data_IF_585259375557
#
_entry.id   IF_585259375557
#
_cell.length_a   1.000
_cell.length_b   1.000
_cell.length_c   1.000
_cell.angle_alpha   90.00
_cell.angle_beta   90.00
_cell.angle_gamma   90.00
#
_symmetry.space_group_name_H-M   'P 1'
#
loop_
_entity.id
_entity.type
_entity.pdbx_description
1 polymer ?
#
# COMPACT_ATOMS: atom_id res chain seq x y z
N UNK A 1 9.93 -12.90 -8.32
CA UNK A 1 10.02 -11.64 -7.35
C UNK A 1 9.00 -10.84 -6.93
N UNK A 2 8.08 -10.50 -6.18
CA UNK A 2 6.76 -9.53 -6.58
C UNK A 2 7.55 -8.21 -6.07
N UNK A 3 6.93 -6.83 -6.87
CA UNK A 3 7.79 -5.59 -7.05
C UNK A 3 7.14 -5.08 -5.64
N UNK A 4 7.85 -4.29 -5.20
CA UNK A 4 7.46 -3.24 -3.74
C UNK A 4 5.83 -2.76 -4.11
N UNK A 5 5.48 -2.89 -5.34
CA UNK A 5 4.41 -1.70 -5.55
C UNK A 5 3.34 -3.14 -5.62
N UNK A 6 3.60 -4.30 -6.51
CA UNK A 6 2.71 -5.48 -6.06
C UNK A 6 2.13 -5.85 -4.54
N UNK A 7 3.15 -5.46 -3.79
CA UNK A 7 3.31 -5.46 -2.17
C UNK A 7 2.22 -4.69 -2.00
N UNK A 8 2.12 -3.40 -2.32
CA UNK A 8 0.97 -2.30 -1.68
C UNK A 8 -0.03 -2.71 -2.28
N UNK A 9 -0.27 -2.88 -3.42
CA UNK A 9 -1.61 -3.37 -4.31
C UNK A 9 -2.44 -4.68 -2.96
N UNK A 10 -1.14 -5.67 -3.23
CA UNK A 10 -1.71 -6.74 -2.51
C UNK A 10 -2.31 -6.43 -1.17
N UNK A 11 -1.64 -5.79 0.12
CA UNK A 11 -1.73 -5.45 1.48
C UNK A 11 -3.09 -4.64 1.57
N UNK A 12 -3.53 -3.74 0.14
CA UNK A 12 -4.45 -3.00 0.33
C UNK A 12 -6.07 -3.66 -0.15
N UNK A 13 -5.65 -4.63 -0.84
CA UNK A 13 -7.07 -5.66 -1.48
C UNK A 13 -7.22 -6.86 0.10
N UNK A 14 -6.66 -7.31 0.72
CA UNK A 14 -6.65 -7.83 1.94
C UNK A 14 -7.00 -6.91 3.01
N UNK A 15 -7.06 -5.56 2.62
CA UNK A 15 -7.75 -4.74 4.17
C UNK A 15 -9.30 -5.05 3.93
N UNK A 16 -9.90 -4.96 5.16
CA UNK A 16 -11.38 -4.97 5.54
C UNK A 16 -11.85 -3.81 4.94
N UNK A 17 -12.90 -3.83 4.62
CA UNK A 17 -13.87 -2.22 3.67
C UNK A 17 -14.23 -1.66 5.52
N UNK A 18 -14.38 -0.45 4.94
CA UNK A 18 -14.18 0.83 5.78
C UNK A 18 -13.45 0.94 6.76
N UNK A 19 -11.70 0.45 6.36
CA UNK A 19 -10.36 0.37 6.77
C UNK A 19 -9.47 2.07 6.48
N UNK A 20 -9.29 2.36 7.04
CA UNK A 20 -8.16 4.35 6.66
C UNK A 20 -6.99 3.66 6.95
N UNK A 21 -6.39 4.20 5.34
CA UNK A 21 -4.82 3.81 5.37
C UNK A 21 -3.72 5.20 5.39
N UNK A 22 -3.03 5.19 6.34
CA UNK A 22 -1.95 6.35 5.68
C UNK A 22 -0.70 5.90 5.02
N UNK A 23 -0.33 6.87 4.19
CA UNK A 23 0.45 6.22 3.40
C UNK A 23 1.67 6.18 3.85
N UNK A 24 1.63 6.96 5.17
CA UNK A 24 3.21 7.15 5.78
C UNK A 24 3.48 5.68 6.91
N UNK A 25 2.23 5.44 7.08
CA UNK A 25 2.05 4.45 8.10
C UNK A 25 2.40 3.02 7.20
N UNK A 26 1.48 3.01 5.78
CA UNK A 26 1.63 1.44 4.65
C UNK A 26 3.38 1.74 4.42
N UNK A 27 3.95 2.76 3.64
CA UNK A 27 5.93 2.54 3.32
C UNK A 27 6.26 2.33 4.51
N UNK A 28 6.07 2.70 5.90
CA UNK A 28 6.91 1.92 6.78
C UNK A 28 6.78 0.66 7.27
N UNK A 29 5.83 0.36 7.05
CA UNK A 29 4.88 -1.19 7.30
C UNK A 29 5.65 -2.27 6.04
N UNK A 30 5.76 -1.34 4.89
CA UNK A 30 6.16 -2.29 3.87
C UNK A 30 7.31 -2.04 3.48
N UNK A 31 8.20 -1.48 4.39
CA UNK A 31 9.63 -0.83 3.68
C UNK A 31 9.61 -0.69 2.43
N UNK A 32 8.65 0.22 1.97
CA UNK A 32 8.34 1.08 0.58
C UNK A 32 8.44 2.33 1.08
N UNK A 33 8.84 3.38 -0.28
CA UNK A 33 8.91 4.50 -0.44
C UNK A 33 7.36 4.88 -0.09
N UNK A 34 7.20 6.57 0.24
CA UNK A 34 5.89 6.90 0.05
C UNK A 34 5.34 7.20 -0.79
N UNK A 35 5.86 7.52 -2.61
CA UNK A 35 5.97 7.41 -3.68
C UNK A 35 5.41 6.02 -4.11
N UNK A 36 6.02 5.06 -3.92
CA UNK A 36 5.65 3.53 -3.96
C UNK A 36 3.90 3.53 -3.24
N UNK A 37 4.05 3.82 -1.89
CA UNK A 37 2.79 3.52 -0.95
C UNK A 37 1.66 4.07 -1.41
N UNK A 38 2.14 5.48 -2.26
CA UNK A 38 0.78 6.96 -2.84
C UNK A 38 0.46 5.98 -4.06
N UNK A 39 1.40 5.65 -5.02
CA UNK A 39 0.50 5.26 -5.92
C UNK A 39 0.17 3.63 -6.08
N UNK A 40 0.58 2.99 -4.77
CA UNK A 40 -0.46 1.69 -4.92
C UNK A 40 -1.85 1.69 -4.26
N UNK A 41 -1.90 3.08 -3.19
CA UNK A 41 -3.17 3.58 -2.97
C UNK A 41 -4.28 3.92 -3.90
N UNK A 42 -3.60 4.64 -4.30
CA UNK A 42 -4.33 5.70 -5.34
C UNK A 42 -4.41 4.53 -6.89
N UNK A 43 -3.94 3.26 -6.81
CA UNK A 43 -4.29 2.68 -8.06
C UNK A 43 -5.47 1.55 -7.37
N UNK A 44 -5.66 1.27 -6.09
CA UNK A 44 -6.63 0.46 -5.48
C UNK A 44 -7.70 1.50 -5.27
N UNK A 45 -8.03 2.12 -5.06
CA UNK A 45 -8.86 3.01 -5.24
C UNK A 45 -10.01 3.49 -6.51
#
# INVERSE_FOLDING_TARGET
>A
MTTKHEQVIQYIKDLPVDHSISVRSLARNLDVSQGTAYRGIKEAE
#
